data_IF_103759069469
#
_entry.id   IF_103759069469
#
_cell.length_a   1.000
_cell.length_b   1.000
_cell.length_c   1.000
_cell.angle_alpha   90.00
_cell.angle_beta   90.00
_cell.angle_gamma   90.00
#
_symmetry.space_group_name_H-M   'P 1'
#
loop_
_entity.id
_entity.type
_entity.pdbx_description
1 polymer ?
#
# COMPACT_ATOMS: atom_id res chain seq x y z
N UNK A 1 -23.05 6.72 -2.89
CA UNK A 1 -22.65 5.55 -2.26
C UNK A 1 -21.12 5.62 -1.82
N UNK A 2 -20.63 6.33 -0.71
CA UNK A 2 -19.01 6.08 -0.13
C UNK A 2 -18.49 4.82 -0.48
N UNK A 3 -17.23 4.49 -1.06
CA UNK A 3 -16.81 3.02 -0.95
C UNK A 3 -16.10 3.15 0.43
N UNK A 4 -16.12 1.51 0.55
CA UNK A 4 -15.75 1.72 1.22
C UNK A 4 -14.45 0.70 1.98
N UNK A 5 -13.92 0.17 0.64
CA UNK A 5 -12.48 -0.03 0.05
C UNK A 5 -12.55 0.14 -1.15
N UNK A 6 -11.23 0.27 -1.20
CA UNK A 6 -10.09 0.67 -2.28
C UNK A 6 -8.86 -0.76 -2.07
N UNK A 7 -8.56 -1.05 -3.12
CA UNK A 7 -7.94 -1.79 -3.58
C UNK A 7 -6.95 -1.66 -5.19
N UNK A 8 -5.84 -1.33 -4.98
CA UNK A 8 -5.24 -0.13 -6.07
C UNK A 8 -4.06 -1.06 -6.25
N UNK A 9 -3.56 -1.29 -7.29
CA UNK A 9 -1.46 -1.62 -7.40
C UNK A 9 -1.43 -0.50 -7.17
N UNK A 10 0.23 -0.16 -6.73
CA UNK A 10 1.00 1.04 -5.94
C UNK A 10 1.34 1.49 -7.51
N UNK A 11 1.29 1.10 -8.49
CA UNK A 11 1.79 1.58 -10.10
C UNK A 11 0.47 2.38 -10.14
N UNK A 12 -0.50 1.80 -10.05
CA UNK A 12 -1.88 2.57 -10.03
C UNK A 12 -1.92 3.69 -8.97
N UNK A 13 -1.83 3.90 -7.83
CA UNK A 13 -2.07 4.70 -7.05
C UNK A 13 -1.02 5.87 -7.18
N UNK A 14 0.24 5.65 -7.70
CA UNK A 14 1.24 6.62 -8.17
C UNK A 14 0.66 7.63 -8.83
N UNK A 15 -0.48 7.39 -9.58
CA UNK A 15 -1.06 8.62 -10.54
C UNK A 15 -2.12 8.61 -9.94
N UNK A 16 -2.40 8.97 -9.34
CA UNK A 16 -3.73 9.48 -8.31
C UNK A 16 -3.07 10.49 -7.27
N UNK A 17 -2.77 11.73 -7.95
CA UNK A 17 -2.18 12.64 -7.29
C UNK A 17 -3.71 13.98 -6.70
N UNK A 18 -4.50 13.69 -5.92
CA UNK A 18 -5.28 14.27 -5.76
C UNK A 18 -6.32 13.14 -5.00
N UNK A 19 -6.43 13.05 -3.83
CA UNK A 19 -7.57 12.12 -2.61
C UNK A 19 -8.89 12.24 -3.66
N UNK A 20 -9.13 10.97 -4.14
CA UNK A 20 -10.83 11.08 -4.59
C UNK A 20 -11.66 11.51 -3.55
N UNK A 21 -13.08 11.87 -4.45
CA UNK A 21 -14.23 12.24 -3.30
C UNK A 21 -14.78 11.13 -2.20
N UNK A 22 -14.55 10.33 -3.23
CA UNK A 22 -14.92 8.77 -2.47
C UNK A 22 -13.97 8.20 -1.57
N UNK A 23 -13.30 8.27 -1.43
CA UNK A 23 -11.94 7.98 -0.49
C UNK A 23 -11.45 8.55 0.51
N UNK A 24 -12.07 9.98 0.77
CA UNK A 24 -12.14 10.74 1.60
C UNK A 24 -12.28 10.21 3.18
N UNK A 25 -13.32 9.06 3.24
CA UNK A 25 -13.61 8.55 4.42
C UNK A 25 -13.10 7.24 4.64
N UNK A 26 -12.11 7.15 3.89
CA UNK A 26 -10.97 5.73 4.44
C UNK A 26 -10.03 5.87 5.43
N UNK A 27 -9.80 5.21 6.29
CA UNK A 27 -9.10 5.62 7.66
C UNK A 27 -8.48 4.87 8.03
N UNK A 28 -8.77 3.44 7.07
CA UNK A 28 -6.95 2.58 7.23
C UNK A 28 -6.78 2.40 6.26
N UNK A 29 -5.30 1.80 6.47
CA UNK A 29 -4.79 1.65 4.97
C UNK A 29 -3.63 0.17 5.29
N UNK A 30 -3.42 -0.41 4.33
CA UNK A 30 -2.26 -1.78 4.16
C UNK A 30 -1.45 -1.69 2.85
N UNK A 31 -0.14 -2.35 3.00
CA UNK A 31 0.65 -2.51 1.97
C UNK A 31 0.87 -4.30 2.21
N UNK A 32 0.71 -4.85 0.86
CA UNK A 32 1.07 -6.22 0.59
C UNK A 32 1.39 -6.42 -0.87
N UNK A 33 1.93 -7.80 -1.06
CA UNK A 33 1.72 -8.49 -2.33
C UNK A 33 0.67 -9.55 -2.29
N UNK A 34 0.62 -10.96 -3.19
CA UNK A 34 -0.11 -11.92 -3.33
C UNK A 34 -0.03 -12.55 -2.02
N UNK A 35 0.98 -12.75 -1.11
CA UNK A 35 1.56 -13.40 -0.78
C UNK A 35 2.14 -13.10 0.97
N UNK A 36 1.81 -11.88 0.98
CA UNK A 36 1.85 -11.33 2.61
C UNK A 36 1.76 -9.87 2.63
N UNK A 37 0.88 -9.75 3.77
CA UNK A 37 0.86 -8.37 4.57
C UNK A 37 1.98 -7.56 4.40
N UNK A 38 2.59 -6.24 4.50
CA UNK A 38 3.47 -5.79 4.95
C UNK A 38 3.79 -5.00 6.17
N UNK A 39 2.36 -4.19 6.18
CA UNK A 39 2.49 -3.43 6.81
C UNK A 39 0.44 -2.75 6.76
N UNK A 40 0.08 -2.43 8.37
CA UNK A 40 -1.38 -1.79 8.29
C UNK A 40 -1.48 -0.57 9.29
N UNK A 41 -1.95 0.47 8.96
CA UNK A 41 -2.12 1.48 9.76
C UNK A 41 -3.49 2.26 9.57
N UNK A 42 -3.39 2.58 10.33
CA UNK A 42 -4.75 4.04 10.53
C UNK A 42 -4.08 5.29 10.32
N UNK A 43 -5.19 6.00 9.44
CA UNK A 43 -5.65 7.95 9.54
C UNK A 43 -6.63 8.58 8.94
N UNK A 44 -7.14 9.05 9.69
CA UNK A 44 -8.86 10.56 9.35
C UNK A 44 -8.79 10.30 7.91
N UNK A 45 -6.98 10.41 7.58
CA UNK A 45 -7.15 10.39 5.69
C UNK A 45 -5.82 9.65 5.17
N UNK A 46 -6.68 8.35 4.83
CA UNK A 46 -5.41 6.82 4.59
C UNK A 46 -4.78 7.04 3.36
N UNK A 47 -5.69 7.81 2.44
CA UNK A 47 -4.92 8.40 1.51
C UNK A 47 -3.30 9.21 1.33
N UNK A 48 -3.49 10.42 1.83
CA UNK A 48 -2.44 10.66 2.57
C UNK A 48 -1.44 10.55 3.08
N UNK A 49 -1.84 9.22 4.16
CA UNK A 49 -0.96 8.81 4.60
C UNK A 49 -0.03 7.60 4.13
N UNK A 50 -0.47 7.23 3.19
CA UNK A 50 -0.08 6.42 1.87
C UNK A 50 1.16 6.92 1.59
N UNK A 51 1.00 8.64 0.39
CA UNK A 51 1.92 9.36 0.00
C UNK A 51 3.03 10.00 1.31
N UNK A 52 2.76 10.27 2.67
CA UNK A 52 3.64 10.17 3.16
C UNK A 52 4.36 9.06 3.48
N UNK A 53 3.99 7.73 4.09
CA UNK A 53 5.03 6.75 3.73
C UNK A 53 5.81 6.75 2.49
N UNK A 54 5.41 6.69 1.03
CA UNK A 54 5.95 6.84 0.27
C UNK A 54 7.00 7.52 0.43
N UNK A 55 6.89 9.33 0.66
CA UNK A 55 7.60 9.74 0.45
C UNK A 55 9.24 10.35 1.46
N UNK A 56 8.15 9.74 2.60
CA UNK A 56 9.18 9.50 3.90
C UNK A 56 10.36 8.12 3.67
N UNK A 57 10.13 7.53 2.71
CA UNK A 57 10.90 6.28 2.60
C UNK A 57 12.28 6.39 2.04
N UNK A 58 12.45 7.62 0.99
CA UNK A 58 13.64 8.24 0.77
C UNK A 58 14.65 8.69 1.86
N UNK A 59 14.10 9.21 2.67
CA UNK A 59 14.68 9.70 3.65
C UNK A 59 14.86 8.49 5.15
N UNK A 60 14.21 7.10 5.03
CA UNK A 60 14.13 6.35 5.81
C UNK A 60 13.11 6.72 7.06
N UNK A 61 12.17 7.58 7.41
CA UNK A 61 11.26 7.90 8.32
C UNK A 61 10.56 7.01 7.99
N UNK A 62 10.29 6.17 6.88
CA UNK A 62 8.83 4.81 6.94
C UNK A 62 9.76 3.63 6.53
N UNK A 63 9.81 2.78 7.25
CA UNK A 63 10.04 1.37 6.98
C UNK A 63 9.54 0.62 6.04
N UNK A 64 8.23 1.08 5.44
CA UNK A 64 7.12 0.05 4.66
C UNK A 64 7.59 1.30 3.33
N UNK A 65 7.36 2.40 3.60
CA UNK A 65 8.04 3.50 2.22
C UNK A 65 9.44 3.43 1.68
N UNK A 66 10.17 2.60 2.81
CA UNK A 66 11.75 2.47 2.57
C UNK A 66 11.90 1.10 1.95
N UNK A 67 11.24 -0.01 2.11
CA UNK A 67 10.41 -1.31 1.96
C UNK A 67 10.09 -1.36 0.06
N UNK A 68 9.28 -0.11 -0.18
CA UNK A 68 8.65 -0.16 -1.02
C UNK A 68 10.10 0.29 -2.36
N UNK A 69 10.66 1.42 -1.60
CA UNK A 69 11.63 1.40 -2.86
C UNK A 69 13.03 0.55 -3.33
N UNK A 70 13.01 -0.31 -1.58
CA UNK A 70 14.12 -1.19 -2.41
C UNK A 70 13.92 -1.78 -3.09
N UNK A 71 13.16 -2.27 -3.37
CA UNK A 71 12.48 -3.71 -4.18
C UNK A 71 11.13 -2.89 -5.57
N UNK A 72 11.70 -1.72 -5.95
CA UNK A 72 11.27 -1.22 -6.98
C UNK A 72 12.48 -1.75 -8.17
N UNK A 73 11.63 -2.49 -8.97
CA UNK A 73 10.41 -2.15 -9.80
C UNK A 73 9.77 -3.21 -9.02
N UNK A 74 10.24 -4.22 -8.83
CA UNK A 74 9.02 -5.46 -7.87
C UNK A 74 7.62 -4.59 -7.10
N UNK A 75 7.82 -3.98 -6.51
CA UNK A 75 6.73 -3.01 -5.83
C UNK A 75 6.05 -2.44 -6.32
N UNK A 76 5.99 -2.32 -7.81
CA UNK A 76 5.08 -2.01 -8.09
C UNK A 76 3.85 -2.65 -8.45
N UNK A 77 4.07 -4.11 -8.27
CA UNK A 77 3.32 -4.86 -8.04
C UNK A 77 2.33 -5.17 -6.41
N UNK A 78 2.61 -4.56 -5.86
CA UNK A 78 2.05 -4.09 -4.56
C UNK A 78 0.77 -3.48 -4.63
N UNK A 79 0.08 -4.20 -3.72
CA UNK A 79 -1.31 -3.89 -3.59
C UNK A 79 -1.16 -2.29 -2.22
N UNK A 80 -1.83 -1.37 -3.06
CA UNK A 80 -2.42 -0.50 -1.35
C UNK A 80 -4.54 -0.71 -1.38
N UNK A 81 -4.15 -1.44 -0.30
CA UNK A 81 -5.65 -1.47 0.46
C UNK A 81 -6.14 -0.04 1.08
N UNK A 82 -6.75 0.51 0.80
CA UNK A 82 -7.56 1.86 1.63
C UNK A 82 -9.21 1.10 2.04
N UNK A 83 -9.37 1.39 3.71
CA UNK A 83 -10.73 0.86 4.07
C UNK A 83 -11.43 1.79 4.94
N UNK A 84 -12.72 2.05 5.03
CA UNK A 84 -13.26 2.56 6.41
C UNK A 84 -13.89 1.23 7.52
N UNK A 85 -13.03 1.71 8.72
CA UNK A 85 -13.29 1.46 9.81
C UNK A 85 -15.09 1.47 10.24
N UNK A 86 -15.78 1.88 9.19
CA UNK A 86 -17.54 2.04 9.36
C UNK A 86 -17.63 0.66 8.15
N UNK A 87 -17.18 0.15 7.90
CA UNK A 87 -17.64 -1.08 7.10
C UNK A 87 -17.51 -2.14 7.77
N UNK A 88 -18.87 -2.92 7.50
CA UNK A 88 -19.20 -4.16 8.49
C UNK A 88 -18.44 -4.90 8.83
N UNK A 89 -17.27 -5.29 8.12
CA UNK A 89 -16.29 -6.17 8.61
C UNK A 89 -16.01 -5.80 10.09
N UNK A 90 -15.96 -4.66 10.55
CA UNK A 90 -15.42 -3.97 11.78
C UNK A 90 -16.89 -3.43 12.84
N UNK A 91 -17.67 -4.10 12.48
CA UNK A 91 -19.18 -3.79 13.37
C UNK A 91 -18.67 -4.52 14.52
N UNK A 92 -18.19 -5.80 14.52
CA UNK A 92 -17.80 -6.39 15.41
C UNK A 92 -16.57 -6.06 17.02
N UNK A 93 -16.17 -4.99 16.22
CA UNK A 93 -15.30 -3.72 17.31
C UNK A 93 -15.89 -2.47 17.18
N UNK A 94 -17.22 -2.29 17.22
CA UNK A 94 -18.17 -1.17 17.47
C UNK A 94 -17.33 0.17 16.86
N UNK A 95 -16.87 -0.43 15.04
CA UNK A 95 -16.42 0.62 13.82
C UNK A 95 -15.46 1.73 15.19
N UNK A 96 -14.78 1.55 16.33
CA UNK A 96 -13.55 1.88 16.58
C UNK A 96 -12.38 2.00 15.83
N UNK A 97 -11.39 2.78 15.55
CA UNK A 97 -10.65 2.65 14.43
C UNK A 97 -9.28 1.79 15.21
N UNK A 98 -8.85 2.01 16.77
CA UNK A 98 -7.93 1.60 16.67
C UNK A 98 -8.08 -0.15 16.95
N UNK A 99 -9.31 -0.27 17.48
CA UNK A 99 -9.74 -1.51 17.41
C UNK A 99 -9.99 -2.17 16.18
N UNK A 100 -10.24 -1.44 14.77
CA UNK A 100 -10.45 -2.16 13.56
C UNK A 100 -8.87 -2.28 12.71
N UNK A 101 -8.16 -0.86 13.72
CA UNK A 101 -6.12 -1.32 13.47
C UNK A 101 -6.08 -2.85 13.64
N UNK A 102 -6.16 -2.86 15.50
CA UNK A 102 -5.66 -4.06 15.82
C UNK A 102 -6.25 -5.12 15.21
N UNK A 103 -7.40 -5.51 15.29
CA UNK A 103 -8.06 -6.20 14.09
C UNK A 103 -7.27 -6.89 13.03
N UNK A 104 -7.11 -6.18 12.19
CA UNK A 104 -6.19 -6.11 11.00
C UNK A 104 -4.67 -6.73 11.63
N UNK A 105 -4.27 -6.25 12.43
CA UNK A 105 -2.68 -6.41 12.30
C UNK A 105 -3.14 -7.96 13.11
N UNK A 106 -3.76 -8.35 14.20
CA UNK A 106 -4.06 -10.09 15.03
C UNK A 106 -4.08 -10.40 13.27
N UNK A 107 -5.34 -10.15 12.56
CA UNK A 107 -5.95 -11.44 11.56
C UNK A 107 -4.27 -11.75 10.44
N UNK A 108 -3.91 -10.67 10.01
CA UNK A 108 -2.60 -10.33 9.28
C UNK A 108 -1.31 -10.50 9.25
N UNK A 109 -0.94 -10.33 10.93
CA UNK A 109 0.38 -10.68 11.54
C UNK A 109 1.40 -9.91 10.56
N UNK A 110 1.37 -8.25 10.16
CA UNK A 110 1.92 -7.96 8.92
C UNK A 110 3.45 -7.79 9.01
N UNK A 111 4.24 -8.14 8.33
CA UNK A 111 5.97 -7.68 8.63
C UNK A 111 6.66 -6.95 9.43
N UNK A 112 5.60 -5.83 9.09
CA UNK A 112 6.53 -4.64 9.86
C UNK A 112 5.87 -3.67 11.01
N UNK A 113 4.46 -4.49 11.27
CA UNK A 113 3.87 -3.49 12.11
C UNK A 113 4.27 -4.53 13.33
N UNK A 114 5.15 -3.96 14.30
CA UNK A 114 6.15 -4.33 15.30
C UNK A 114 5.41 -3.98 17.15
N UNK A 115 4.28 -2.93 16.91
CA UNK A 115 3.78 -2.88 17.79
C UNK A 115 2.58 -3.56 18.07
N UNK A 116 1.50 -4.36 18.63
CA UNK A 116 0.03 -5.09 18.46
C UNK A 116 -0.07 -6.07 18.06
N UNK A 117 1.53 -6.41 17.16
CA UNK A 117 1.90 -8.01 16.68
C UNK A 117 2.87 -9.08 17.65
N UNK A 118 2.41 -9.75 18.19
CA UNK A 118 3.15 -10.68 18.95
C UNK A 118 4.04 -11.41 18.26
N UNK A 119 3.80 -12.01 16.60
CA UNK A 119 4.31 -12.87 15.69
C UNK A 119 4.15 -12.25 14.16
N UNK A 120 5.18 -10.72 14.01
CA UNK A 120 5.05 -10.69 12.54
C UNK A 120 5.56 -11.31 11.60
N UNK A 121 4.73 -12.08 10.68
CA UNK A 121 5.05 -12.67 9.52
C UNK A 121 6.42 -12.73 8.79
N UNK A 122 7.03 -13.14 8.60
CA UNK A 122 9.05 -12.57 8.34
C UNK A 122 8.36 -12.46 6.60
N UNK A 123 9.41 -11.41 5.90
CA UNK A 123 9.44 -10.54 4.73
C UNK A 123 9.74 -12.01 3.70
N UNK A 124 8.56 -11.74 2.95
CA UNK A 124 9.06 -12.92 1.70
C UNK A 124 10.57 -12.71 0.82
N UNK A 125 11.33 -14.33 0.70
CA UNK A 125 12.59 -14.34 0.66
C UNK A 125 12.98 -13.57 -0.74
N UNK A 126 11.81 -13.59 -1.84
CA UNK A 126 11.83 -12.79 -2.72
C UNK A 126 12.32 -11.35 -2.87
N UNK A 127 12.25 -10.28 -1.44
CA UNK A 127 12.38 -8.99 -1.38
C UNK A 127 13.78 -8.79 -1.21
N UNK A 128 14.10 -7.56 -0.93
CA UNK A 128 15.12 -7.11 -0.07
C UNK A 128 14.64 -6.38 0.86
N UNK A 129 15.19 -6.45 2.16
CA UNK A 129 15.09 -5.89 3.31
C UNK A 129 15.17 -4.58 3.17
N UNK A 130 14.22 -3.84 4.46
CA UNK A 130 14.12 -2.19 4.07
C UNK A 130 15.06 -1.67 4.36
N UNK A 131 16.41 -1.91 5.03
CA UNK A 131 17.72 -1.67 4.88
C UNK A 131 18.18 -1.63 3.80
N UNK A 132 18.26 -2.04 2.74
CA UNK A 132 18.40 -2.05 1.80
C UNK A 132 19.30 -0.97 1.23
N UNK A 133 20.06 -1.03 0.18
CA UNK A 133 20.87 0.30 -0.31
C UNK A 133 19.59 0.61 -1.60
N UNK A 134 18.94 1.45 -1.76
CA UNK A 134 17.93 2.06 -2.90
C UNK A 134 19.00 1.88 -4.35
N UNK A 135 17.96 0.94 -5.22
CA UNK A 135 18.56 0.81 -6.50
C UNK A 135 18.20 1.86 -7.09
N UNK A 136 16.58 2.12 -7.02
CA UNK A 136 15.75 3.25 -7.74
C UNK A 136 16.12 4.59 -8.10
N UNK A 137 15.63 5.47 -8.62
CA UNK A 137 15.93 6.86 -8.88
C UNK A 137 15.53 7.19 -7.45
N UNK A 138 15.87 8.50 -7.15
CA UNK A 138 15.83 9.30 -5.92
C UNK A 138 14.54 10.48 -5.98
N UNK A 139 14.42 10.56 -7.49
CA UNK A 139 12.95 11.58 -7.79
C UNK A 139 11.78 10.20 -7.73
N UNK A 140 11.13 11.14 -6.76
CA UNK A 140 9.12 10.66 -6.84
C UNK A 140 9.00 10.82 -8.21
N UNK A 141 8.74 11.73 -8.92
CA UNK A 141 8.30 12.15 -10.37
C UNK A 141 9.31 10.96 -11.45
N UNK A 142 10.63 10.20 -11.00
CA UNK A 142 11.44 9.67 -12.17
C UNK A 142 10.47 8.29 -12.28
N UNK A 143 10.08 8.16 -10.94
CA UNK A 143 9.70 6.76 -10.56
C UNK A 143 7.57 6.85 -10.88
N UNK A 144 7.26 7.77 -10.50
CA UNK A 144 5.90 8.12 -11.14
C UNK A 144 5.65 7.84 -12.82
N UNK A 145 6.69 8.43 -13.45
CA UNK A 145 6.76 8.05 -14.93
C UNK A 145 7.19 6.38 -15.58
N UNK A 146 8.33 5.87 -14.63
CA UNK A 146 8.81 4.31 -14.73
C UNK A 146 7.27 3.80 -14.77
N UNK A 147 6.47 4.17 -13.29
CA UNK A 147 5.40 3.36 -13.45
C UNK A 147 4.19 3.65 -14.60
N UNK A 148 3.90 4.67 -14.78
CA UNK A 148 3.33 4.95 -16.35
C UNK A 148 3.52 4.56 -17.02
N UNK A 149 4.67 4.02 -17.76
CA UNK A 149 5.51 3.47 -18.96
C UNK A 149 4.87 2.26 -18.70
N UNK A 150 4.96 1.33 -17.60
CA UNK A 150 4.69 -0.27 -17.52
C UNK A 150 3.53 -0.15 -17.31
N UNK A 151 2.33 0.80 -17.17
CA UNK A 151 1.02 0.64 -17.09
C UNK A 151 0.57 0.82 -18.43
N UNK A 152 1.14 1.54 -19.22
CA UNK A 152 0.42 1.89 -20.90
C UNK A 152 1.04 0.58 -21.49
N UNK A 153 2.26 0.05 -21.18
CA UNK A 153 2.68 -0.98 -21.90
C UNK A 153 1.97 -2.02 -21.34
N UNK A 154 0.72 -2.16 -19.83
CA UNK A 154 0.07 -3.46 -19.73
C UNK A 154 -1.07 -3.57 -20.46
N UNK A 155 -1.58 -2.23 -20.82
CA UNK A 155 -3.21 -1.91 -21.69
C UNK A 155 -2.62 -2.05 -22.82
N UNK A 156 -1.80 -1.48 -23.54
CA UNK A 156 -1.18 -2.23 -24.92
C UNK A 156 -1.47 -3.42 -25.13
N UNK A 157 -0.38 -3.99 -24.35
CA UNK A 157 -0.97 -5.80 -24.70
C UNK A 157 -2.35 -6.28 -24.35
N UNK A 158 -3.03 -6.05 -23.28
CA UNK A 158 -4.31 -6.46 -23.08
C UNK A 158 -5.19 -6.05 -24.08
N UNK A 159 -5.19 -5.11 -24.92
CA UNK A 159 -5.83 -4.49 -26.14
C UNK A 159 -5.43 -5.33 -27.01
N UNK A 160 -3.81 -5.33 -27.85
CA UNK A 160 -3.64 -6.80 -28.42
C UNK A 160 -4.10 -8.15 -28.48
N UNK A 161 -4.35 -8.18 -26.90
CA UNK A 161 -5.05 -9.84 -26.73
C UNK A 161 -6.90 -10.19 -26.79
N UNK A 162 -7.35 -8.79 -27.11
CA UNK A 162 -8.61 -9.23 -27.19
C UNK A 162 -9.14 -8.71 -28.05
N UNK A 163 -8.31 -8.26 -29.20
CA UNK A 163 -8.38 -8.07 -30.51
C UNK A 163 -7.84 -9.32 -31.54
N UNK A 164 -7.72 -10.56 -31.11
CA UNK A 164 -6.35 -11.43 -32.02
C UNK A 164 -7.29 -12.73 -32.00
#
# INVERSE_FOLDING_TARGET
MNKQTVVIPLKHFLHVDQCPADWKGLDLYLFRDESAVFYVGQSYLAFARVWEHLIGGFKGHSIVGRFVWANWPKSMKFTIELLSSQSAQFEGVGHDLNAAERQLIQRWTPCFNVSLNTQPTPVPAAYLPPNARLRCSRSLNKLIHEAERVVKTEDTNLLAQETG
#
